data_IF_260990746940
#
_entry.id   IF_260990746940
#
_cell.length_a   1.000
_cell.length_b   1.000
_cell.length_c   1.000
_cell.angle_alpha   90.00
_cell.angle_beta   90.00
_cell.angle_gamma   90.00
#
_symmetry.space_group_name_H-M   'P 1'
#
loop_
_entity.id
_entity.type
_entity.pdbx_description
1 polymer ?
#
# COMPACT_ATOMS: atom_id res chain seq x y z
N UNK A 1 -47.43 -19.37 35.92
CA UNK A 1 -47.48 -19.74 34.12
C UNK A 1 -48.64 -19.26 33.92
N UNK A 2 -49.29 -18.62 32.69
CA UNK A 2 -50.49 -17.84 32.02
C UNK A 2 -51.43 -18.86 31.98
N UNK A 3 -52.58 -19.67 32.81
CA UNK A 3 -53.32 -20.83 32.35
C UNK A 3 -54.22 -20.13 31.26
N UNK A 4 -54.23 -20.40 30.61
CA UNK A 4 -55.84 -19.96 29.59
C UNK A 4 -55.90 -20.76 27.93
N UNK A 5 -56.35 -20.08 26.61
CA UNK A 5 -56.63 -21.11 25.97
C UNK A 5 -56.30 -19.98 24.90
N UNK A 6 -55.87 -20.31 23.67
CA UNK A 6 -55.96 -19.94 22.14
C UNK A 6 -57.46 -19.65 21.26
N UNK A 7 -57.18 -18.76 21.24
CA UNK A 7 -58.89 -17.90 20.70
C UNK A 7 -58.50 -17.90 18.90
N UNK A 8 -59.02 -18.30 18.00
CA UNK A 8 -59.09 -17.92 16.76
C UNK A 8 -60.06 -17.51 15.83
N UNK A 9 -60.30 -15.82 15.41
CA UNK A 9 -61.52 -15.49 14.43
C UNK A 9 -60.93 -15.05 12.72
N UNK A 10 -61.72 -14.59 12.17
CA UNK A 10 -60.83 -13.66 10.97
C UNK A 10 -59.97 -13.11 10.67
N UNK A 11 -60.18 -12.24 12.46
CA UNK A 11 -58.85 -11.29 12.32
C UNK A 11 -58.08 -11.30 12.91
N UNK A 12 -57.56 -12.53 13.45
CA UNK A 12 -56.26 -13.60 13.69
C UNK A 12 -56.73 -14.11 15.25
N UNK A 13 -55.64 -14.33 16.44
CA UNK A 13 -55.13 -15.27 17.07
C UNK A 13 -55.43 -14.35 18.31
N UNK A 14 -56.06 -14.64 19.47
CA UNK A 14 -56.22 -13.86 21.04
C UNK A 14 -55.86 -14.98 22.11
N UNK A 15 -55.49 -14.49 22.84
CA UNK A 15 -54.92 -15.73 24.41
C UNK A 15 -55.94 -15.28 25.37
N UNK A 16 -57.03 -16.31 25.81
CA UNK A 16 -58.09 -15.94 26.77
C UNK A 16 -57.48 -16.69 27.93
N UNK A 17 -57.54 -16.45 28.82
CA UNK A 17 -57.57 -16.47 30.44
C UNK A 17 -58.86 -17.09 31.13
N UNK A 18 -57.98 -17.67 31.83
CA UNK A 18 -59.39 -18.61 32.57
C UNK A 18 -60.72 -18.26 33.39
N UNK A 19 -60.25 -16.60 33.71
CA UNK A 19 -61.37 -15.43 34.22
C UNK A 19 -62.32 -14.52 33.08
N UNK A 20 -61.77 -15.32 31.96
CA UNK A 20 -62.51 -15.21 30.89
C UNK A 20 -62.26 -13.78 30.00
N UNK A 21 -60.95 -12.85 30.25
CA UNK A 21 -60.48 -11.74 29.82
C UNK A 21 -59.54 -12.43 29.25
N UNK A 22 -58.84 -11.49 28.10
CA UNK A 22 -58.19 -11.41 26.95
C UNK A 22 -56.98 -10.87 27.01
N UNK A 23 -56.07 -11.31 26.76
CA UNK A 23 -54.15 -10.77 27.25
C UNK A 23 -54.73 -9.45 25.83
N UNK A 24 -54.01 -8.13 26.18
CA UNK A 24 -53.98 -6.66 25.67
C UNK A 24 -52.70 -6.14 25.97
N UNK A 25 -52.04 -5.78 24.57
CA UNK A 25 -50.65 -4.66 25.11
C UNK A 25 -49.43 -5.63 26.20
N UNK A 26 -49.43 -6.27 26.01
CA UNK A 26 -48.85 -7.73 26.97
C UNK A 26 -47.63 -8.68 26.35
N UNK A 27 -46.85 -8.69 27.07
CA UNK A 27 -45.40 -9.69 26.49
C UNK A 27 -46.52 -11.22 26.94
N UNK A 28 -46.16 -12.01 27.03
CA UNK A 28 -46.67 -13.86 27.50
C UNK A 28 -45.52 -14.62 27.18
N UNK A 29 -45.19 -15.82 28.32
CA UNK A 29 -45.11 -16.88 28.32
C UNK A 29 -45.77 -17.96 27.71
N UNK A 30 -46.04 -18.84 27.04
CA UNK A 30 -46.87 -19.76 26.50
C UNK A 30 -46.46 -21.15 26.47
N UNK A 31 -46.11 -21.67 27.23
CA UNK A 31 -45.90 -22.61 26.17
C UNK A 31 -44.07 -23.13 26.30
N UNK A 32 -43.45 -22.19 26.63
CA UNK A 32 -42.01 -21.69 26.42
C UNK A 32 -41.73 -20.55 25.31
N UNK A 33 -42.89 -20.58 24.90
CA UNK A 33 -42.12 -19.34 24.03
C UNK A 33 -43.39 -18.46 24.01
N UNK A 34 -42.55 -17.12 23.61
CA UNK A 34 -42.71 -15.95 23.93
C UNK A 34 -43.89 -15.17 22.99
N UNK A 35 -44.98 -14.62 23.12
CA UNK A 35 -46.04 -13.48 22.41
C UNK A 35 -46.01 -12.28 22.81
N UNK A 36 -46.40 -11.44 21.64
CA UNK A 36 -46.60 -10.23 22.12
C UNK A 36 -48.67 -10.14 21.39
N UNK A 37 -48.99 -9.33 22.42
CA UNK A 37 -50.44 -9.22 21.95
C UNK A 37 -50.45 -7.27 21.81
N UNK A 38 -51.39 -6.95 21.06
CA UNK A 38 -51.42 -5.82 20.77
C UNK A 38 -52.33 -5.26 21.90
N UNK A 39 -52.63 -3.99 21.85
CA UNK A 39 -53.89 -3.22 22.73
C UNK A 39 -54.87 -4.08 22.10
N UNK A 40 -55.40 -4.36 20.54
CA UNK A 40 -56.59 -4.64 20.27
C UNK A 40 -56.84 -6.11 20.85
N UNK A 41 -55.88 -6.84 21.56
CA UNK A 41 -55.99 -7.85 22.01
C UNK A 41 -55.24 -9.12 21.13
N UNK A 42 -55.47 -9.01 19.66
CA UNK A 42 -54.58 -9.56 18.55
C UNK A 42 -52.75 -10.06 18.84
N UNK A 43 -52.73 -11.19 18.80
CA UNK A 43 -51.30 -11.75 18.49
C UNK A 43 -50.74 -10.82 17.59
N UNK A 44 -49.34 -9.99 17.74
CA UNK A 44 -48.70 -9.30 16.88
C UNK A 44 -47.90 -10.62 16.18
N UNK A 45 -47.78 -10.34 14.61
CA UNK A 45 -46.92 -11.27 13.64
C UNK A 45 -46.09 -10.02 12.86
N UNK A 46 -44.94 -10.58 12.52
CA UNK A 46 -43.93 -9.54 11.45
C UNK A 46 -42.90 -9.29 12.83
N UNK A 47 -42.58 -7.86 11.95
CA UNK A 47 -41.62 -7.16 12.64
C UNK A 47 -42.42 -5.19 13.15
N UNK A 48 -41.96 -5.31 14.42
CA UNK A 48 -42.46 -4.36 15.18
C UNK A 48 -41.61 -3.71 16.19
N UNK A 49 -41.95 -2.21 16.67
CA UNK A 49 -41.09 -1.46 17.46
C UNK A 49 -41.38 -1.54 18.85
N UNK A 50 -41.06 -1.98 19.95
CA UNK A 50 -41.18 -1.49 20.92
C UNK A 50 -40.20 -1.18 22.23
N UNK A 51 -40.48 -0.68 22.73
CA UNK A 51 -39.47 0.36 23.62
C UNK A 51 -37.99 0.57 23.17
N UNK A 52 -38.21 1.37 21.82
CA UNK A 52 -36.93 1.85 21.18
C UNK A 52 -36.51 0.73 20.04
N UNK A 53 -36.13 -0.93 20.27
CA UNK A 53 -35.90 -1.59 19.67
C UNK A 53 -37.29 -2.60 18.68
N UNK A 54 -36.19 -2.70 18.17
CA UNK A 54 -37.04 -4.05 16.95
C UNK A 54 -37.08 -5.19 17.09
N UNK A 55 -38.23 -6.00 17.28
CA UNK A 55 -38.57 -7.77 17.42
C UNK A 55 -39.19 -8.08 16.36
N UNK A 56 -38.63 -9.79 16.35
CA UNK A 56 -39.72 -10.02 15.01
C UNK A 56 -40.57 -11.20 15.83
N UNK A 57 -41.60 -11.33 15.31
CA UNK A 57 -42.47 -12.59 15.60
C UNK A 57 -43.02 -13.10 14.57
N UNK A 58 -43.00 -14.10 14.61
CA UNK A 58 -43.06 -15.21 13.57
C UNK A 58 -44.02 -15.41 12.85
N UNK A 59 -44.57 -15.05 11.50
CA UNK A 59 -45.98 -14.94 10.63
C UNK A 59 -46.91 -15.73 11.16
N UNK A 60 -46.27 -16.89 10.83
CA UNK A 60 -47.51 -18.60 10.90
C UNK A 60 -47.82 -18.46 12.23
N UNK A 61 -47.03 -18.96 13.51
CA UNK A 61 -46.91 -19.20 14.80
C UNK A 61 -47.11 -18.31 15.85
N UNK A 62 -46.47 -16.86 15.37
CA UNK A 62 -46.40 -15.49 16.53
C UNK A 62 -45.12 -15.67 17.66
N UNK A 63 -44.62 -16.38 16.96
CA UNK A 63 -43.16 -16.90 18.58
C UNK A 63 -42.05 -15.99 18.09
N UNK A 64 -41.54 -15.13 19.20
CA UNK A 64 -40.98 -14.70 19.06
C UNK A 64 -39.61 -15.03 18.45
N UNK A 65 -38.64 -14.85 17.41
CA UNK A 65 -37.52 -14.72 17.01
C UNK A 65 -36.57 -14.51 18.47
N UNK A 66 -35.63 -15.53 18.87
CA UNK A 66 -34.39 -15.40 19.45
C UNK A 66 -33.01 -16.09 19.52
N UNK A 67 -32.38 -15.72 19.67
CA UNK A 67 -30.84 -16.37 18.94
C UNK A 67 -30.82 -16.91 17.65
N UNK A 68 -31.76 -16.22 16.66
CA UNK A 68 -32.28 -16.58 15.26
C UNK A 68 -31.73 -15.76 14.24
N UNK A 69 -30.94 -16.15 13.17
CA UNK A 69 -30.96 -15.45 11.83
C UNK A 69 -32.37 -15.14 11.20
N UNK A 70 -32.05 -14.20 10.60
CA UNK A 70 -33.40 -13.77 9.59
C UNK A 70 -32.90 -13.53 8.24
N UNK A 71 -32.46 -14.67 7.15
CA UNK A 71 -31.94 -14.08 5.92
C UNK A 71 -33.00 -14.18 4.99
N UNK A 72 -33.24 -12.37 4.24
CA UNK A 72 -34.56 -11.97 3.30
C UNK A 72 -33.63 -12.33 2.00
N UNK A 73 -32.48 -12.08 1.93
CA UNK A 73 -31.49 -12.70 0.36
C UNK A 73 -30.65 -12.59 0.71
N UNK A 74 -29.48 -13.15 -0.20
CA UNK A 74 -28.37 -13.32 -0.13
C UNK A 74 -27.91 -12.49 0.65
N UNK A 75 -27.91 -11.09 0.25
CA UNK A 75 -26.96 -9.74 0.70
C UNK A 75 -27.85 -9.09 1.71
N UNK A 76 -29.15 -9.90 2.47
CA UNK A 76 -30.04 -8.89 3.33
C UNK A 76 -30.06 -10.32 4.68
N UNK A 77 -29.12 -10.41 5.66
CA UNK A 77 -29.30 -11.24 6.59
C UNK A 77 -29.52 -10.06 7.72
N UNK A 78 -30.45 -10.36 8.96
CA UNK A 78 -30.76 -10.09 9.92
C UNK A 78 -30.45 -10.91 11.32
N UNK A 79 -30.05 -10.39 12.87
CA UNK A 79 -30.12 -11.90 13.79
C UNK A 79 -30.57 -11.30 14.71
N UNK A 80 -31.46 -11.63 15.65
CA UNK A 80 -32.46 -11.08 16.59
C UNK A 80 -31.88 -11.97 17.74
N UNK A 81 -31.21 -11.15 19.16
CA UNK A 81 -30.66 -11.28 20.48
C UNK A 81 -31.11 -12.42 21.15
N UNK A 82 -30.55 -13.11 22.01
CA UNK A 82 -31.13 -13.62 23.14
C UNK A 82 -32.26 -13.16 23.99
N UNK A 83 -32.93 -11.82 23.90
CA UNK A 83 -33.76 -10.95 24.22
C UNK A 83 -34.85 -10.58 23.70
N UNK A 84 -34.30 -11.13 22.05
CA UNK A 84 -35.04 -11.26 20.89
C UNK A 84 -35.56 -9.52 20.18
N UNK A 85 -34.55 -8.86 20.79
CA UNK A 85 -34.15 -7.33 19.92
C UNK A 85 -33.13 -7.82 19.06
N UNK A 86 -33.57 -7.11 17.99
CA UNK A 86 -32.62 -7.11 16.48
C UNK A 86 -31.24 -6.31 16.66
N UNK A 87 -30.25 -7.03 16.20
CA UNK A 87 -29.08 -6.73 16.12
C UNK A 87 -28.74 -5.54 15.94
N UNK A 88 -28.78 -4.14 16.56
CA UNK A 88 -28.58 -3.12 15.82
C UNK A 88 -27.10 -2.12 16.39
N UNK A 89 -26.46 -1.18 15.27
CA UNK A 89 -25.03 -0.78 15.49
C UNK A 89 -24.46 -1.28 16.73
N UNK A 90 -24.20 -2.90 16.36
CA UNK A 90 -22.97 -3.40 17.91
C UNK A 90 -21.94 -4.85 16.83
N UNK A 91 -20.93 -5.00 17.44
CA UNK A 91 -20.75 -6.56 17.52
C UNK A 91 -21.62 -7.65 18.21
N UNK A 92 -21.77 -8.10 17.76
CA UNK A 92 -22.36 -9.78 18.38
C UNK A 92 -21.48 -10.76 18.00
N UNK A 93 -21.30 -12.03 19.05
CA UNK A 93 -20.61 -12.98 18.91
C UNK A 93 -21.76 -13.93 18.48
N UNK A 94 -21.64 -14.58 17.76
CA UNK A 94 -22.72 -15.86 16.84
C UNK A 94 -22.13 -17.27 16.71
N UNK A 95 -22.24 -18.13 17.46
CA UNK A 95 -21.34 -19.46 18.19
C UNK A 95 -19.77 -19.18 17.75
N UNK A 96 -18.89 -19.47 16.78
CA UNK A 96 -17.47 -19.59 16.46
C UNK A 96 -17.19 -17.73 15.78
N UNK A 97 -18.39 -17.25 15.56
CA UNK A 97 -18.02 -15.85 14.95
C UNK A 97 -18.14 -14.66 15.48
N UNK A 98 -17.68 -13.38 14.71
CA UNK A 98 -17.81 -12.27 15.49
C UNK A 98 -19.05 -11.62 14.32
N UNK A 99 -19.81 -10.80 14.32
CA UNK A 99 -20.41 -10.28 13.13
C UNK A 99 -21.14 -8.64 13.80
N UNK A 100 -21.05 -7.88 12.44
CA UNK A 100 -21.01 -6.35 13.18
C UNK A 100 -22.96 -6.15 12.26
N UNK A 101 -23.39 -5.59 12.93
CA UNK A 101 -24.64 -4.93 13.03
C UNK A 101 -24.65 -3.64 12.86
N UNK A 102 -24.63 -2.66 11.48
CA UNK A 102 -24.79 -1.00 11.75
C UNK A 102 -26.16 -0.94 12.46
N UNK A 103 -26.48 0.51 12.01
CA UNK A 103 -27.92 1.07 12.40
C UNK A 103 -28.94 0.53 11.85
N UNK A 104 -28.42 0.26 10.52
CA UNK A 104 -29.88 -0.57 9.79
C UNK A 104 -30.55 -2.12 10.21
N UNK A 105 -29.48 -2.22 11.25
CA UNK A 105 -29.33 -4.09 11.67
C UNK A 105 -29.16 -5.09 10.79
N UNK A 106 -28.92 -4.96 9.67
CA UNK A 106 -28.26 -5.61 8.28
C UNK A 106 -26.62 -5.90 8.55
N UNK A 107 -26.24 -7.36 8.35
CA UNK A 107 -25.49 -7.79 8.69
C UNK A 107 -24.04 -7.09 7.50
N UNK A 108 -23.45 -7.04 8.51
CA UNK A 108 -21.86 -6.05 7.42
C UNK A 108 -21.12 -7.01 6.85
N UNK A 109 -21.35 -7.19 5.52
CA UNK A 109 -20.32 -8.27 4.75
C UNK A 109 -19.16 -7.76 3.52
N UNK A 110 -18.15 -8.70 3.88
CA UNK A 110 -17.08 -7.93 2.76
C UNK A 110 -16.23 -6.51 2.42
N UNK A 111 -16.44 -5.97 3.85
CA UNK A 111 -16.06 -4.62 3.44
C UNK A 111 -15.19 -4.11 5.32
N UNK A 112 -14.74 -3.15 5.29
CA UNK A 112 -13.94 -2.33 6.53
C UNK A 112 -15.38 -1.91 6.99
N UNK A 113 -14.78 -1.92 8.77
CA UNK A 113 -15.78 -1.72 9.59
C UNK A 113 -14.98 -0.62 10.27
N UNK A 114 -15.18 0.89 10.28
CA UNK A 114 -14.84 2.03 11.78
C UNK A 114 -15.63 2.03 12.79
N UNK A 115 -15.06 1.35 13.49
CA UNK A 115 -15.84 1.21 15.25
C UNK A 115 -15.13 1.72 16.32
N UNK A 116 -15.35 2.63 17.06
CA UNK A 116 -14.76 3.92 17.51
C UNK A 116 -13.25 3.85 17.43
N UNK A 117 -12.70 4.33 16.59
CA UNK A 117 -11.92 4.93 15.76
C UNK A 117 -10.56 3.78 15.46
N UNK A 118 -11.34 2.49 15.46
CA UNK A 118 -10.37 1.42 14.82
C UNK A 118 -11.20 0.66 13.60
N UNK A 119 -10.24 0.19 12.95
CA UNK A 119 -11.43 -0.39 11.54
C UNK A 119 -10.91 -1.89 11.81
N UNK A 120 -11.40 -2.65 11.29
CA UNK A 120 -11.95 -3.94 11.73
C UNK A 120 -12.34 -4.79 10.33
N UNK A 121 -11.87 -5.96 9.68
CA UNK A 121 -12.71 -6.55 8.38
C UNK A 121 -13.65 -7.73 8.76
N UNK A 122 -14.89 -7.60 7.96
CA UNK A 122 -15.60 -8.62 7.84
C UNK A 122 -15.41 -9.46 6.70
N UNK A 123 -15.33 -10.71 6.25
CA UNK A 123 -15.43 -11.44 4.85
C UNK A 123 -16.96 -11.43 4.50
N UNK A 124 -16.94 -12.20 3.24
CA UNK A 124 -18.44 -12.39 2.47
C UNK A 124 -19.08 -13.40 3.23
N UNK A 125 -18.80 -13.88 4.64
CA UNK A 125 -20.28 -14.45 5.50
C UNK A 125 -20.25 -13.49 6.50
N UNK A 126 -19.80 -12.75 6.45
CA UNK A 126 -19.81 -11.31 7.54
C UNK A 126 -18.92 -11.97 8.75
N UNK A 127 -18.37 -12.58 9.14
CA UNK A 127 -17.67 -13.11 10.09
C UNK A 127 -15.93 -12.27 9.94
N UNK A 128 -16.33 -11.35 11.46
CA UNK A 128 -15.06 -11.18 11.42
C UNK A 128 -13.58 -11.54 11.69
N UNK A 129 -12.55 -10.89 10.07
CA UNK A 129 -11.29 -11.77 10.32
C UNK A 129 -10.34 -11.64 11.65
N UNK A 130 -9.34 -12.46 12.15
CA UNK A 130 -8.37 -12.10 12.89
C UNK A 130 -6.96 -12.81 12.45
N UNK A 131 -6.04 -12.40 12.88
CA UNK A 131 -4.49 -12.72 12.99
C UNK A 131 -3.93 -13.04 11.49
N UNK A 132 -4.51 -12.11 10.76
CA UNK A 132 -4.64 -12.63 9.01
C UNK A 132 -4.15 -11.47 8.11
N UNK A 133 -3.50 -11.48 7.35
CA UNK A 133 -3.14 -10.49 6.35
C UNK A 133 -4.69 -10.52 5.52
N UNK A 134 -4.88 -9.29 4.96
CA UNK A 134 -6.07 -9.00 4.00
C UNK A 134 -5.72 -8.17 2.81
N UNK A 135 -5.64 -8.22 1.29
CA UNK A 135 -5.73 -7.94 0.65
C UNK A 135 -6.96 -7.31 0.39
N UNK A 136 -7.09 -5.96 -0.07
CA UNK A 136 -8.37 -5.44 0.01
C UNK A 136 -8.39 -4.04 -0.88
N UNK A 137 -8.83 -4.23 -2.23
CA UNK A 137 -8.12 -2.33 -3.56
C UNK A 137 -7.53 -2.20 -3.30
N UNK A 138 -6.51 -3.29 -3.93
CA UNK A 138 -5.21 -3.15 -4.21
C UNK A 138 -4.11 -2.73 -2.92
N UNK A 139 -4.43 -2.80 -1.64
CA UNK A 139 -3.39 -2.44 -0.70
C UNK A 139 -3.60 -3.53 0.35
N UNK A 140 -2.44 -4.15 0.85
CA UNK A 140 -2.54 -4.75 2.17
C UNK A 140 -2.51 -4.37 3.49
N UNK A 141 -3.22 -5.16 3.94
CA UNK A 141 -3.10 -4.90 5.63
C UNK A 141 -3.38 -5.92 6.56
N UNK A 142 -2.87 -6.02 7.80
CA UNK A 142 -2.37 -6.98 8.40
C UNK A 142 -4.02 -6.74 9.87
N UNK A 143 -3.91 -7.98 9.70
CA UNK A 143 -5.34 -7.66 11.31
C UNK A 143 -4.90 -8.81 12.25
N UNK A 144 -4.74 -8.26 13.42
CA UNK A 144 -4.34 -8.95 14.70
C UNK A 144 -5.45 -9.73 15.12
N UNK A 145 -5.06 -10.39 15.97
CA UNK A 145 -5.56 -11.38 17.46
C UNK A 145 -7.02 -11.21 17.81
N UNK A 146 -7.02 -9.92 18.18
CA UNK A 146 -7.81 -8.78 18.65
C UNK A 146 -9.43 -8.39 17.16
N UNK A 147 -8.74 -8.88 15.86
CA UNK A 147 -9.67 -8.18 14.92
C UNK A 147 -9.51 -6.65 14.42
N UNK A 148 -8.34 -6.32 14.89
CA UNK A 148 -8.36 -5.01 14.74
C UNK A 148 -7.05 -4.75 13.86
N UNK A 149 -7.28 -3.85 12.51
CA UNK A 149 -5.74 -3.21 12.16
C UNK A 149 -4.94 -3.30 12.51
N UNK A 150 -3.53 -3.54 12.42
CA UNK A 150 -2.14 -2.78 12.66
C UNK A 150 -2.36 -1.57 12.22
N UNK A 151 -1.94 -0.45 12.74
CA UNK A 151 -1.64 0.58 12.25
C UNK A 151 -0.30 1.60 12.99
N UNK A 152 0.18 2.00 12.37
CA UNK A 152 1.53 2.86 12.57
C UNK A 152 2.13 2.23 13.52
N UNK A 153 2.34 1.00 12.48
CA UNK A 153 3.69 0.14 13.22
C UNK A 153 4.10 -1.06 12.28
N UNK A 154 5.36 -1.60 13.40
CA UNK A 154 6.19 -2.62 12.40
C UNK A 154 5.20 -3.46 12.67
N UNK A 155 5.51 -4.38 11.62
CA UNK A 155 5.33 -6.08 11.57
C UNK A 155 6.55 -7.26 10.93
N UNK A 156 6.48 -8.33 11.84
CA UNK A 156 7.72 -9.05 11.03
C UNK A 156 6.50 -10.13 10.55
N UNK A 157 6.94 -10.50 9.40
CA UNK A 157 5.88 -11.79 8.80
C UNK A 157 7.14 -12.46 7.66
N UNK A 158 7.47 -13.97 8.01
CA UNK A 158 7.91 -14.50 7.35
C UNK A 158 9.63 -13.99 6.93
N UNK A 159 9.71 -13.85 8.11
CA UNK A 159 11.36 -13.16 7.80
C UNK A 159 11.54 -11.46 7.44
N UNK A 160 10.93 -10.55 6.87
CA UNK A 160 10.79 -9.56 6.37
C UNK A 160 9.83 -9.24 7.51
N UNK A 161 10.41 -7.46 7.46
CA UNK A 161 9.51 -6.70 8.06
C UNK A 161 8.39 -5.62 7.38
N UNK A 162 7.62 -5.55 7.56
CA UNK A 162 6.48 -4.50 6.85
C UNK A 162 6.01 -3.26 7.59
N UNK A 163 5.63 -2.04 7.01
CA UNK A 163 5.86 -0.93 8.01
C UNK A 163 3.81 -0.62 7.43
N UNK A 164 2.81 -0.67 8.27
CA UNK A 164 1.56 -0.23 8.57
C UNK A 164 1.71 1.21 8.60
N UNK A 165 0.72 1.88 7.78
CA UNK A 165 0.81 3.29 7.68
C UNK A 165 -0.66 3.75 8.61
N UNK A 166 -0.97 4.52 8.62
CA UNK A 166 -2.31 5.43 9.71
C UNK A 166 -3.61 4.34 8.94
N UNK A 167 -3.26 4.46 7.82
CA UNK A 167 -4.87 3.75 7.55
C UNK A 167 -5.25 1.67 7.69
N UNK A 168 -3.70 1.73 8.16
CA UNK A 168 -3.37 0.37 8.40
C UNK A 168 -2.75 -0.77 7.14
N UNK A 169 -2.92 0.31 5.82
CA UNK A 169 -2.01 -0.16 4.81
C UNK A 169 -1.02 -0.62 4.80
N UNK A 170 0.04 -1.51 4.20
CA UNK A 170 1.06 -1.67 4.05
C UNK A 170 1.70 -0.50 3.45
N UNK A 171 2.87 -0.08 3.25
CA UNK A 171 3.32 1.19 2.92
C UNK A 171 4.67 0.65 1.88
N UNK A 172 4.95 1.33 0.52
CA UNK A 172 5.64 0.58 -0.31
C UNK A 172 6.25 1.78 -0.72
N UNK A 173 7.79 1.76 -1.29
CA UNK A 173 8.41 2.94 -2.06
C UNK A 173 8.73 4.31 -1.40
N UNK A 174 8.09 4.09 0.45
CA UNK A 174 9.18 5.08 0.85
C UNK A 174 10.01 5.17 2.20
N UNK A 175 10.44 5.86 3.06
CA UNK A 175 11.26 5.92 4.12
C UNK A 175 9.94 6.21 5.34
N UNK A 176 10.35 5.33 6.39
CA UNK A 176 9.66 5.05 7.19
C UNK A 176 10.86 5.81 8.46
N UNK A 177 11.18 6.38 8.66
CA UNK A 177 12.21 7.30 10.33
C UNK A 177 14.06 6.38 9.07
N UNK A 178 13.92 6.01 9.92
CA UNK A 178 15.62 5.51 8.99
C UNK A 178 15.70 4.42 8.11
N UNK A 179 14.77 3.80 7.96
CA UNK A 179 14.06 2.61 7.10
C UNK A 179 13.45 2.93 5.91
N UNK A 180 13.85 1.94 4.61
CA UNK A 180 12.94 2.20 3.49
C UNK A 180 12.73 0.67 3.62
N UNK A 181 11.12 0.98 2.86
CA UNK A 181 10.59 0.04 2.67
C UNK A 181 10.22 -0.18 1.14
N UNK A 182 10.58 -1.18 -0.09
CA UNK A 182 10.59 -1.36 -0.77
C UNK A 182 8.91 -1.43 -1.65
N UNK A 183 9.06 -1.63 -2.96
CA UNK A 183 7.61 -1.91 -3.83
C UNK A 183 6.85 -3.07 -3.22
N UNK A 184 7.46 -4.02 -2.71
CA UNK A 184 6.49 -4.88 -2.37
C UNK A 184 6.30 -5.19 -0.82
N UNK A 185 6.78 -3.66 -0.06
CA UNK A 185 6.52 -3.23 0.90
C UNK A 185 7.33 -3.99 2.69
N UNK A 186 8.39 -4.88 2.17
CA UNK A 186 9.22 -5.08 2.89
C UNK A 186 10.40 -4.13 2.77
N UNK A 187 10.81 -3.68 4.36
CA UNK A 187 12.24 -3.37 5.09
C UNK A 187 13.41 -4.18 3.78
N UNK A 188 14.21 -2.88 3.38
CA UNK A 188 15.55 -3.15 2.62
C UNK A 188 16.95 -3.16 3.73
N UNK A 189 17.49 -4.10 3.48
CA UNK A 189 18.35 -4.23 4.03
C UNK A 189 19.85 -4.57 3.14
N UNK A 190 21.05 -4.18 3.64
CA UNK A 190 21.98 -4.93 2.84
C UNK A 190 22.29 -4.20 1.39
N UNK A 191 21.71 -2.65 1.41
CA UNK A 191 21.46 -2.20 0.00
C UNK A 191 21.44 -0.52 0.32
N UNK A 192 21.85 0.03 -1.28
CA UNK A 192 21.89 1.82 -1.22
C UNK A 192 20.45 2.08 -1.09
N UNK A 193 20.24 2.88 -1.12
CA UNK A 193 18.72 3.83 -0.88
C UNK A 193 18.76 5.17 -0.65
N UNK A 194 18.72 6.43 -1.73
CA UNK A 194 18.29 7.31 -1.92
C UNK A 194 20.16 8.16 -1.90
N UNK A 195 21.29 7.31 -1.83
CA UNK A 195 22.53 7.28 -1.13
C UNK A 195 23.14 7.34 -0.12
N UNK A 196 21.78 6.27 0.50
CA UNK A 196 22.33 5.88 2.11
C UNK A 196 22.83 4.19 2.16
N UNK A 197 23.56 3.70 2.41
CA UNK A 197 23.06 2.14 2.74
C UNK A 197 22.48 2.00 3.95
N UNK A 198 21.80 1.18 3.58
CA UNK A 198 20.75 0.23 4.93
C UNK A 198 21.81 -1.14 5.49
N UNK A 199 21.98 -1.26 6.49
CA UNK A 199 22.86 -2.27 7.15
C UNK A 199 21.70 -3.06 7.54
N UNK A 200 22.36 -4.48 7.92
CA UNK A 200 22.02 -5.65 7.64
C UNK A 200 20.21 -5.97 8.54
N UNK A 201 20.04 -4.39 9.59
CA UNK A 201 18.99 -4.10 10.14
C UNK A 201 17.75 -3.20 9.41
N UNK A 202 18.36 -3.37 7.98
CA UNK A 202 17.78 -2.23 7.19
C UNK A 202 17.74 -0.51 7.62
N UNK A 203 18.86 -0.19 8.84
CA UNK A 203 18.70 0.74 9.45
C UNK A 203 19.51 1.98 8.32
N UNK A 204 19.47 3.19 8.05
CA UNK A 204 20.19 4.10 7.30
C UNK A 204 21.70 4.75 8.64
N UNK A 205 22.65 3.34 7.78
CA UNK A 205 24.10 3.96 8.25
C UNK A 205 24.55 4.68 7.24
N UNK A 206 26.17 5.11 7.44
CA UNK A 206 27.31 5.57 6.49
C UNK A 206 28.44 5.06 6.64
N UNK A 207 28.02 3.38 6.19
CA UNK A 207 29.26 2.42 6.22
C UNK A 207 29.77 2.95 4.24
N UNK A 208 31.14 2.31 4.62
CA UNK A 208 32.37 2.15 2.80
C UNK A 208 31.41 1.32 2.26
N UNK A 209 31.35 1.41 1.14
CA UNK A 209 30.75 0.69 -0.04
C UNK A 209 32.11 0.14 -0.23
N UNK A 210 32.19 -1.15 -0.43
CA UNK A 210 33.01 -2.57 -0.45
C UNK A 210 33.17 -3.09 -1.83
N UNK A 211 31.82 -2.33 -2.91
CA UNK A 211 32.09 -2.85 -4.43
C UNK A 211 33.16 -1.67 -5.11
N UNK A 212 33.31 -2.10 -6.91
CA UNK A 212 33.61 -1.59 -7.41
C UNK A 212 33.67 -0.41 -8.07
N UNK A 213 32.17 -0.15 -8.32
CA UNK A 213 31.73 0.96 -9.19
C UNK A 213 31.20 1.86 -7.59
N UNK A 214 30.65 3.10 -8.16
CA UNK A 214 29.66 3.96 -8.06
C UNK A 214 28.80 5.07 -8.85
N UNK A 215 27.93 4.83 -9.44
CA UNK A 215 27.39 5.22 -10.31
C UNK A 215 26.38 6.72 -9.65
N UNK A 216 26.46 8.16 -10.67
CA UNK A 216 25.90 8.78 -9.71
C UNK A 216 24.88 9.45 -10.83
N UNK A 217 24.16 9.47 -10.63
CA UNK A 217 23.03 9.99 -11.74
C UNK A 217 21.14 10.40 -11.35
N UNK A 218 20.49 10.56 -12.19
CA UNK A 218 19.49 11.21 -12.38
C UNK A 218 18.35 9.82 -12.34
N UNK A 219 17.08 9.98 -12.83
CA UNK A 219 16.01 8.71 -12.61
C UNK A 219 16.98 7.13 -13.96
N UNK A 220 17.48 7.68 -14.57
CA UNK A 220 18.11 6.44 -15.48
C UNK A 220 19.08 6.14 -14.83
N UNK A 221 19.82 6.41 -13.83
CA UNK A 221 20.71 5.76 -12.75
C UNK A 221 20.08 4.53 -12.17
N UNK A 222 18.56 5.17 -11.55
CA UNK A 222 17.51 4.94 -10.76
C UNK A 222 17.33 3.24 -11.33
N UNK A 223 16.93 3.77 -12.68
CA UNK A 223 16.32 2.44 -13.79
C UNK A 223 17.17 1.42 -13.46
N UNK A 224 18.58 1.97 -13.80
CA UNK A 224 19.44 0.56 -14.07
C UNK A 224 19.67 0.16 -12.80
N UNK A 225 19.85 0.88 -11.64
CA UNK A 225 19.40 0.18 -10.38
C UNK A 225 18.54 -1.11 -10.17
N UNK A 226 16.90 -0.59 -10.49
CA UNK A 226 16.22 -1.25 -10.69
C UNK A 226 15.93 -2.78 -11.24
N UNK A 227 16.29 -2.70 -12.64
CA UNK A 227 16.69 -3.50 -13.74
C UNK A 227 17.29 -4.61 -13.70
N UNK A 228 18.49 -3.96 -13.16
CA UNK A 228 20.25 -4.40 -13.13
C UNK A 228 20.80 -4.33 -11.96
N UNK A 229 20.39 -5.07 -10.90
CA UNK A 229 20.77 -4.49 -9.32
C UNK A 229 22.28 -5.71 -9.34
N UNK A 230 23.09 -4.84 -8.87
CA UNK A 230 24.77 -5.76 -8.71
C UNK A 230 25.16 -4.95 -7.30
N UNK A 231 25.64 -5.99 -6.89
CA UNK A 231 26.46 -5.60 -5.28
C UNK A 231 27.92 -4.87 -5.65
N UNK A 232 28.56 -4.78 -6.76
CA UNK A 232 29.67 -4.03 -6.92
C UNK A 232 29.28 -2.61 -7.49
N UNK A 233 28.27 -2.27 -7.57
CA UNK A 233 27.71 -0.97 -7.64
C UNK A 233 26.61 -0.34 -6.34
N UNK A 234 27.82 1.04 -5.92
CA UNK A 234 27.20 1.62 -5.25
C UNK A 234 26.41 2.63 -6.02
N UNK A 235 25.03 3.06 -6.52
CA UNK A 235 24.09 3.70 -6.74
C UNK A 235 23.76 4.82 -5.99
N UNK A 236 24.30 6.22 -6.19
CA UNK A 236 23.83 7.33 -5.73
C UNK A 236 22.91 8.58 -6.82
N UNK A 237 21.78 7.56 -6.90
CA UNK A 237 20.85 8.38 -7.87
C UNK A 237 19.48 8.50 -7.14
N UNK A 238 18.87 9.17 -8.08
CA UNK A 238 17.55 10.17 -7.73
C UNK A 238 16.35 10.22 -8.91
N UNK A 239 15.07 10.05 -8.64
CA UNK A 239 14.51 9.78 -10.19
C UNK A 239 14.23 11.75 -10.07
N UNK A 240 14.00 12.31 -11.39
CA UNK A 240 13.86 13.55 -11.49
C UNK A 240 15.02 14.87 -10.80
N UNK A 241 16.01 14.49 -10.75
CA UNK A 241 16.96 15.46 -10.08
C UNK A 241 18.05 15.48 -10.98
N UNK A 242 18.75 16.72 -11.31
CA UNK A 242 19.89 17.52 -11.77
C UNK A 242 21.29 17.82 -11.14
N UNK A 243 21.49 18.98 -11.71
CA UNK A 243 22.43 19.53 -10.90
C UNK A 243 22.97 20.04 -9.12
N UNK A 244 20.99 20.82 -8.86
CA UNK A 244 21.21 21.18 -7.62
C UNK A 244 21.37 20.14 -6.70
N UNK A 245 20.63 18.97 -6.91
CA UNK A 245 20.85 18.03 -5.85
C UNK A 245 21.81 17.13 -5.96
N UNK A 246 22.67 17.42 -7.27
CA UNK A 246 24.05 16.52 -7.22
C UNK A 246 24.87 17.53 -6.01
N UNK A 247 25.03 18.87 -6.22
CA UNK A 247 25.60 19.41 -5.35
C UNK A 247 24.96 19.24 -3.74
N UNK A 248 23.90 20.02 -3.75
CA UNK A 248 23.14 20.00 -2.34
C UNK A 248 23.27 18.28 -1.81
N UNK A 249 23.11 17.08 -2.66
CA UNK A 249 22.72 15.83 -1.84
C UNK A 249 23.99 14.75 -2.14
N UNK A 250 23.84 14.68 -3.20
CA UNK A 250 24.79 13.54 -4.03
C UNK A 250 26.39 14.00 -3.57
N UNK A 251 26.92 14.63 -3.67
CA UNK A 251 27.97 15.40 -3.65
C UNK A 251 29.40 15.07 -1.96
N UNK A 252 27.69 14.89 -0.76
CA UNK A 252 28.43 14.71 0.77
C UNK A 252 29.13 13.21 0.51
N UNK A 253 27.82 12.26 -0.09
CA UNK A 253 27.83 10.99 0.57
C UNK A 253 28.95 10.27 -0.72
N UNK A 254 28.88 10.92 -1.87
CA UNK A 254 30.25 10.42 -3.38
C UNK A 254 31.36 10.98 -2.30
N UNK A 255 31.68 11.91 -1.97
CA UNK A 255 33.12 12.40 -1.24
C UNK A 255 33.06 11.51 0.11
N UNK A 256 32.30 11.29 0.84
CA UNK A 256 32.61 10.57 2.23
C UNK A 256 32.83 8.64 1.40
N UNK A 257 32.55 8.30 0.35
CA UNK A 257 33.03 7.16 -0.14
C UNK A 257 34.27 7.59 -0.92
N UNK A 258 34.74 8.35 -1.31
CA UNK A 258 36.13 8.36 -2.16
C UNK A 258 37.19 9.01 -1.19
N UNK A 259 36.68 9.81 -0.12
CA UNK A 259 37.31 9.61 1.10
C UNK A 259 38.02 8.45 1.69
N UNK A 260 37.26 7.42 2.15
CA UNK A 260 37.64 6.08 2.31
C UNK A 260 38.04 5.12 1.56
N UNK A 261 38.03 5.56 -0.39
CA UNK A 261 38.33 4.33 -0.79
C UNK A 261 38.89 5.63 -2.25
N UNK A 262 39.70 6.04 -2.15
CA UNK A 262 40.87 7.36 -3.08
C UNK A 262 40.28 6.49 -4.41
N UNK A 263 40.54 5.34 -4.70
CA UNK A 263 41.06 4.26 -6.16
C UNK A 263 39.88 4.17 -6.63
N UNK A 264 38.02 4.64 -5.92
CA UNK A 264 36.87 4.19 -6.90
C UNK A 264 36.77 4.76 -8.01
N UNK A 265 36.57 3.52 -8.89
CA UNK A 265 35.62 4.44 -10.72
C UNK A 265 34.28 4.80 -10.31
N UNK A 266 34.50 5.79 -10.58
CA UNK A 266 32.60 6.48 -10.49
C UNK A 266 32.16 6.83 -12.15
N UNK A 267 31.63 6.66 -12.38
CA UNK A 267 30.33 7.12 -13.36
C UNK A 267 29.45 8.01 -13.00
N UNK A 268 29.20 9.14 -13.80
CA UNK A 268 28.31 10.07 -13.67
C UNK A 268 27.22 9.78 -15.13
N UNK A 269 25.98 10.34 -14.43
CA UNK A 269 25.05 10.07 -15.42
C UNK A 269 23.85 11.25 -15.30
N UNK A 270 24.19 12.36 -15.45
CA UNK A 270 22.90 13.40 -15.30
C UNK A 270 22.98 13.88 -16.67
N UNK A 271 21.87 14.98 -16.54
CA UNK A 271 21.23 15.86 -17.51
C UNK A 271 20.14 16.05 -18.12
N UNK A 272 19.50 14.96 -18.34
CA UNK A 272 18.23 14.41 -19.12
C UNK A 272 17.21 15.91 -18.38
N UNK A 273 17.48 16.15 -17.09
CA UNK A 273 16.60 16.91 -16.37
C UNK A 273 16.54 18.57 -16.82
N UNK A 274 18.05 18.91 -16.75
CA UNK A 274 18.63 20.06 -16.61
C UNK A 274 19.52 20.15 -18.08
N UNK A 275 19.41 19.91 -19.22
CA UNK A 275 20.48 20.13 -20.36
C UNK A 275 21.20 21.71 -20.49
N UNK A 276 20.26 22.56 -19.90
CA UNK A 276 20.87 24.20 -19.65
C UNK A 276 22.11 24.19 -18.95
N UNK A 277 22.50 23.25 -17.85
CA UNK A 277 23.59 23.35 -16.97
C UNK A 277 24.51 22.93 -17.51
N UNK A 278 25.00 22.42 -18.36
CA UNK A 278 26.22 21.86 -18.85
C UNK A 278 27.61 22.63 -18.53
N UNK A 279 27.61 23.79 -18.12
CA UNK A 279 28.84 24.26 -17.63
C UNK A 279 29.09 24.17 -16.48
N UNK A 280 27.90 24.08 -15.79
CA UNK A 280 28.05 24.22 -14.01
C UNK A 280 28.58 22.52 -13.40
N UNK A 281 28.15 21.63 -14.57
CA UNK A 281 28.25 19.93 -14.83
C UNK A 281 30.13 20.03 -14.98
N UNK A 282 30.51 20.68 -15.67
CA UNK A 282 32.39 20.58 -16.12
C UNK A 282 32.84 21.33 -15.29
N UNK A 283 32.28 22.56 -14.66
CA UNK A 283 33.24 23.32 -13.74
C UNK A 283 33.27 22.30 -12.39
N UNK A 284 32.11 21.41 -12.27
CA UNK A 284 32.11 20.53 -10.75
C UNK A 284 32.91 19.64 -10.65
N UNK A 285 33.08 18.62 -12.35
CA UNK A 285 33.56 17.50 -12.49
C UNK A 285 35.08 17.50 -12.60
N UNK A 286 35.21 19.14 -12.88
CA UNK A 286 36.97 19.05 -12.69
C UNK A 286 37.37 19.78 -11.41
N UNK A 287 36.35 20.14 -10.48
CA UNK A 287 36.80 20.29 -8.88
C UNK A 287 36.94 18.82 -8.53
N UNK A 288 35.91 18.18 -8.52
CA UNK A 288 36.26 16.65 -8.18
C UNK A 288 37.26 15.89 -8.39
N UNK A 289 37.67 15.84 -9.78
CA UNK A 289 39.05 15.34 -10.61
C UNK A 289 40.28 15.46 -9.67
N UNK A 290 40.33 17.07 -9.68
CA UNK A 290 41.35 17.88 -8.71
C UNK A 290 41.36 17.34 -7.57
N UNK A 291 40.41 17.45 -6.45
CA UNK A 291 40.13 16.99 -4.89
C UNK A 291 39.82 15.40 -4.77
N UNK A 292 39.82 14.78 -6.10
CA UNK A 292 40.11 13.18 -5.86
C UNK A 292 40.97 12.51 -6.82
N UNK A 293 42.18 13.00 -6.89
CA UNK A 293 42.92 12.67 -8.25
C UNK A 293 43.33 10.95 -8.33
N UNK A 294 43.14 10.15 -7.46
CA UNK A 294 43.50 8.55 -6.84
C UNK A 294 42.24 8.38 -7.95
N UNK A 295 40.75 8.88 -7.90
CA UNK A 295 39.61 8.09 -8.42
C UNK A 295 39.92 8.25 -10.08
N UNK A 296 39.11 7.04 -10.55
CA UNK A 296 38.89 7.34 -11.97
C UNK A 296 37.53 7.39 -12.07
N UNK A 297 37.23 8.87 -12.96
CA UNK A 297 35.70 9.40 -13.34
C UNK A 297 35.82 8.96 -14.50
N UNK A 298 34.22 8.75 -14.91
CA UNK A 298 33.48 8.53 -16.23
C UNK A 298 32.54 9.22 -16.23
N UNK A 299 32.48 10.18 -17.05
CA UNK A 299 30.67 10.76 -17.85
C UNK A 299 30.21 10.48 -19.32
N UNK A 300 29.33 9.82 -18.71
CA UNK A 300 28.41 9.30 -19.82
C UNK A 300 27.82 10.78 -20.36
N UNK A 301 27.40 10.07 -21.78
CA UNK A 301 26.85 10.85 -22.49
C UNK A 301 25.36 11.10 -22.20
N UNK A 302 24.11 12.01 -21.99
CA UNK A 302 22.85 12.11 -21.94
C UNK A 302 22.13 11.10 -22.85
N UNK A 303 21.16 9.71 -22.83
CA UNK A 303 21.66 9.10 -23.58
C UNK A 303 20.10 9.50 -24.53
N UNK A 304 20.02 8.87 -25.38
CA UNK A 304 18.78 9.49 -26.42
C UNK A 304 17.15 9.00 -25.85
N UNK A 305 16.30 9.95 -26.40
CA UNK A 305 15.13 9.48 -25.76
C UNK A 305 14.44 9.57 -26.94
N UNK A 306 12.93 9.15 -27.14
CA UNK A 306 12.02 8.42 -27.89
C UNK A 306 11.02 9.78 -27.34
N UNK A 307 11.22 10.81 -28.80
CA UNK A 307 10.78 11.63 -28.69
C UNK A 307 9.33 11.93 -29.21
N UNK A 308 9.07 10.71 -29.79
CA UNK A 308 7.24 10.69 -30.36
C UNK A 308 6.86 10.11 -28.74
N UNK A 309 7.09 9.29 -28.30
CA UNK A 309 6.87 8.58 -27.12
C UNK A 309 6.86 9.47 -25.88
N UNK A 310 7.98 10.63 -25.62
CA UNK A 310 8.02 11.61 -24.46
C UNK A 310 6.70 12.03 -24.43
N UNK A 311 6.65 12.92 -25.86
CA UNK A 311 5.95 13.85 -25.72
C UNK A 311 4.14 13.46 -25.35
N UNK A 312 3.72 12.37 -25.70
CA UNK A 312 2.28 11.46 -25.05
C UNK A 312 2.43 11.41 -23.67
N UNK A 313 3.80 11.57 -22.52
CA UNK A 313 3.86 11.25 -21.42
C UNK A 313 4.00 13.07 -20.88
N UNK A 314 4.16 13.94 -21.38
CA UNK A 314 4.36 15.38 -21.10
C UNK A 314 5.87 15.89 -20.77
N UNK A 315 6.62 14.96 -21.24
CA UNK A 315 8.03 15.82 -21.22
C UNK A 315 8.37 16.52 -22.77
N UNK A 316 9.18 17.38 -22.80
CA UNK A 316 9.81 17.82 -23.50
C UNK A 316 11.45 18.05 -24.21
N UNK A 317 11.45 16.64 -24.04
CA UNK A 317 13.04 17.17 -24.24
C UNK A 317 13.06 16.00 -25.90
N UNK A 318 14.67 17.23 -26.28
CA UNK A 318 14.73 17.15 -27.58
C UNK A 318 16.44 16.36 -27.78
N UNK A 319 16.61 15.23 -28.99
CA UNK A 319 17.70 14.81 -28.70
C UNK A 319 18.49 15.51 -30.01
N UNK A 320 18.07 16.73 -30.35
CA UNK A 320 18.96 18.22 -30.72
C UNK A 320 19.84 18.97 -29.69
N UNK A 321 18.94 19.23 -28.34
CA UNK A 321 19.56 19.48 -27.26
C UNK A 321 20.07 18.93 -26.35
N UNK A 322 20.12 17.83 -26.47
CA UNK A 322 21.19 16.77 -25.53
C UNK A 322 22.43 16.55 -26.59
N UNK A 323 22.37 16.34 -27.92
CA UNK A 323 23.47 16.41 -28.62
C UNK A 323 24.42 17.65 -28.71
N UNK A 324 24.11 18.82 -28.21
CA UNK A 324 24.55 19.80 -27.58
C UNK A 324 25.14 19.95 -26.34
N UNK A 325 24.64 19.28 -25.37
CA UNK A 325 25.07 18.84 -23.89
C UNK A 325 26.33 17.97 -24.05
N UNK A 326 26.12 16.71 -24.71
CA UNK A 326 26.96 15.66 -25.20
C UNK A 326 28.16 16.20 -25.62
N UNK A 327 28.22 17.09 -27.02
CA UNK A 327 28.81 17.67 -27.60
C UNK A 327 30.09 18.49 -26.40
N UNK A 328 29.73 19.56 -25.78
CA UNK A 328 29.89 19.70 -24.69
C UNK A 328 31.15 19.31 -23.45
N UNK A 329 30.07 18.33 -22.68
CA UNK A 329 30.99 17.12 -22.35
C UNK A 329 32.24 16.20 -22.93
N UNK A 330 32.03 16.00 -23.98
CA UNK A 330 33.12 15.21 -24.89
C UNK A 330 34.06 15.81 -25.11
N UNK A 331 34.17 17.57 -25.26
CA UNK A 331 35.22 17.98 -25.41
C UNK A 331 35.88 18.60 -24.23
N UNK A 332 35.23 18.43 -23.35
CA UNK A 332 35.73 18.74 -21.80
C UNK A 332 36.29 17.52 -20.77
N UNK A 333 35.72 15.93 -21.33
CA UNK A 333 36.49 14.97 -20.46
C UNK A 333 37.50 14.37 -21.65
N UNK A 334 37.15 14.00 -23.11
CA UNK A 334 37.82 13.30 -23.78
C UNK A 334 37.76 11.86 -23.60
N UNK A 335 39.17 11.62 -22.88
CA UNK A 335 38.98 10.00 -22.61
C UNK A 335 38.25 9.46 -21.57
N UNK A 336 37.62 10.13 -20.85
CA UNK A 336 36.87 10.31 -19.54
C UNK A 336 35.52 10.03 -20.17
N UNK A 337 35.09 10.50 -21.25
CA UNK A 337 33.54 10.57 -21.99
C UNK A 337 33.72 9.28 -22.50
N UNK A 338 32.08 8.78 -21.85
CA UNK A 338 31.39 7.94 -22.87
C UNK A 338 30.51 7.56 -23.53
N UNK A 339 30.83 7.44 -24.84
CA UNK A 339 29.44 7.88 -25.77
C UNK A 339 28.52 6.70 -25.71
N UNK A 340 27.67 7.00 -24.86
CA UNK A 340 26.82 5.80 -24.66
C UNK A 340 25.19 6.10 -25.69
N UNK A 341 25.20 7.45 -25.82
CA UNK A 341 24.34 8.10 -26.80
C UNK A 341 23.96 7.44 -28.15
N UNK A 342 25.60 7.08 -29.09
CA UNK A 342 25.79 7.15 -29.69
C UNK A 342 25.67 4.79 -30.07
N UNK A 343 25.72 4.21 -28.85
CA UNK A 343 25.74 3.11 -28.79
C UNK A 343 24.27 2.68 -28.27
N UNK A 344 23.78 3.45 -27.49
CA UNK A 344 22.57 3.24 -27.84
C UNK A 344 21.63 3.49 -29.34
N UNK A 345 21.94 4.67 -30.12
CA UNK A 345 21.52 4.86 -31.49
C UNK A 345 21.60 3.66 -31.92
N UNK A 346 22.84 3.37 -32.37
CA UNK A 346 23.32 2.18 -33.16
C UNK A 346 22.97 0.54 -33.10
N UNK A 347 22.59 0.36 -31.38
CA UNK A 347 22.11 -1.01 -31.27
C UNK A 347 21.14 -0.87 -30.81
N UNK A 348 20.04 0.11 -31.23
CA UNK A 348 18.87 -0.04 -30.91
C UNK A 348 18.52 -0.02 -29.27
N UNK A 349 17.50 1.23 -28.80
CA UNK A 349 16.39 1.10 -27.36
C UNK A 349 15.78 1.28 -27.58
N UNK A 350 14.31 1.16 -26.39
CA UNK A 350 13.35 0.84 -26.05
C UNK A 350 12.98 1.40 -25.00
N UNK A 351 12.24 2.27 -25.15
CA UNK A 351 11.74 3.13 -23.81
C UNK A 351 10.32 2.86 -23.16
N UNK A 352 10.21 2.57 -21.63
CA UNK A 352 8.56 3.13 -21.15
C UNK A 352 7.93 4.03 -21.13
N UNK A 353 8.45 5.60 -21.45
CA UNK A 353 7.37 6.36 -21.23
C UNK A 353 8.39 7.48 -22.33
N UNK A 354 9.54 7.28 -23.33
CA UNK A 354 10.28 8.02 -23.96
C UNK A 354 11.59 8.34 -23.52
N UNK A 355 11.50 8.30 -22.33
CA UNK A 355 12.73 9.21 -21.45
C UNK A 355 13.07 8.06 -21.05
N UNK A 356 13.08 6.90 -19.92
CA UNK A 356 13.01 5.53 -19.15
C UNK A 356 12.54 4.72 -20.20
N UNK A 357 13.83 3.51 -19.83
CA UNK A 357 14.12 2.55 -20.63
C UNK A 357 13.78 1.26 -20.20
N UNK A 358 13.46 0.35 -21.01
CA UNK A 358 13.08 -1.12 -20.59
C UNK A 358 14.54 -1.84 -20.16
N UNK A 359 14.07 -3.01 -19.16
CA UNK A 359 15.10 -3.81 -18.53
C UNK A 359 16.02 -4.09 -19.50
N UNK A 360 15.49 -4.51 -20.99
CA UNK A 360 16.76 -5.42 -21.93
C UNK A 360 17.95 -3.71 -21.97
N UNK A 361 16.87 -2.68 -22.27
CA UNK A 361 18.29 -1.48 -22.85
C UNK A 361 18.64 -0.94 -21.64
N UNK A 362 18.38 -1.37 -20.15
CA UNK A 362 19.38 -0.75 -19.18
C UNK A 362 20.25 -2.40 -18.99
N UNK A 363 20.21 -3.16 -19.23
CA UNK A 363 20.98 -4.50 -19.09
C UNK A 363 22.70 -3.84 -20.12
N UNK A 364 21.90 -3.90 -21.76
CA UNK A 364 23.04 -3.37 -22.96
C UNK A 364 23.40 -1.94 -22.32
N UNK A 365 23.36 -1.27 -21.97
CA UNK A 365 23.19 0.10 -21.23
C UNK A 365 24.89 -0.35 -20.26
N UNK A 366 24.01 -0.71 -19.25
CA UNK A 366 25.54 -0.97 -18.06
C UNK A 366 26.23 -2.56 -18.71
N UNK A 367 26.15 -2.85 -19.60
CA UNK A 367 26.96 -4.38 -20.07
C UNK A 367 27.96 -2.88 -20.98
N UNK A 368 27.22 -2.26 -22.09
CA UNK A 368 28.51 -1.08 -22.72
C UNK A 368 29.21 -0.26 -21.73
N UNK A 369 28.59 0.63 -20.60
CA UNK A 369 29.96 1.18 -19.54
C UNK A 369 30.81 0.44 -18.83
N UNK A 370 30.74 -1.01 -18.57
CA UNK A 370 31.73 -1.90 -18.08
C UNK A 370 32.47 -2.10 -18.97
N UNK A 371 32.07 -2.24 -20.45
CA UNK A 371 33.97 -2.46 -21.11
C UNK A 371 34.39 -0.94 -21.21
N UNK A 372 34.25 0.43 -20.69
CA UNK A 372 34.70 1.14 -20.76
C UNK A 372 35.75 1.68 -20.02
N UNK A 373 34.73 1.37 -18.76
CA UNK A 373 35.66 1.72 -17.18
C UNK A 373 36.41 0.46 -17.16
N UNK A 374 37.96 0.93 -17.44
CA UNK A 374 39.38 0.45 -16.68
C UNK A 374 39.34 0.29 -15.91
#
# INVERSE_FOLDING_TARGET
MSSGKWVKNSSGWKYRYKNGTYAKNIWLNIGGSIYRFGANGYRVTGSFRWDGSLYYMDRSSGKLYVKRWMTVNDKTKYYYKADGTRAENQWVAIGKGIYFFPKSGKLAMNQIITWKGRYYYVNRAGVRLTNTWLVKGGKRYYITGSGIFLCKSWMKSKGKYYYLGADGAVLTNRWVGNYYVGSNGARLTDCVKDGWYLDETGKKSYQVFTGKYIFVGDSRMVGMENYVPSTDTLYIAKVGMGYDWLIDTADQTLRQQLKARPNMKVVFGFGVNDLGNVEQYVTYYRQLIRDFPQAKFYFLSVNPVDEVKEATHGYQIKNSAIAVFNRRLSLAFQSRYINSYSYLRSSGFSTVDGVHYTQETYQKLRTFILTKIR
#
